data_IF_340354703042
#
_entry.id   IF_340354703042
#
_cell.length_a   1.000
_cell.length_b   1.000
_cell.length_c   1.000
_cell.angle_alpha   90.00
_cell.angle_beta   90.00
_cell.angle_gamma   90.00
#
_symmetry.space_group_name_H-M   'P 1'
#
loop_
_entity.id
_entity.type
_entity.pdbx_description
1 polymer ?
#
# COMPACT_ATOMS: atom_id res chain seq x y z
N UNK A 1 19.70 46.13 -15.86
CA UNK A 1 20.25 47.08 -15.16
C UNK A 1 19.01 47.43 -14.21
N UNK A 2 19.25 47.70 -13.02
CA UNK A 2 20.65 47.88 -12.21
C UNK A 2 20.48 49.64 -11.49
N UNK A 3 20.43 49.08 -9.95
CA UNK A 3 20.86 50.15 -9.00
C UNK A 3 19.78 51.43 -8.79
N UNK A 4 19.80 51.87 -7.72
CA UNK A 4 20.27 52.15 -6.63
C UNK A 4 19.60 52.34 -4.89
N UNK A 5 19.48 51.84 -4.12
CA UNK A 5 19.64 52.76 -2.37
C UNK A 5 18.34 52.99 -2.33
N UNK A 6 17.89 53.10 -1.12
CA UNK A 6 18.61 52.57 -0.01
C UNK A 6 18.24 53.73 1.65
N UNK A 7 17.84 52.61 2.76
CA UNK A 7 17.75 53.06 4.33
C UNK A 7 16.68 52.53 5.17
N UNK A 8 18.23 51.87 6.20
CA UNK A 8 17.96 50.92 6.89
C UNK A 8 17.34 51.90 8.47
N UNK A 9 16.63 51.72 9.44
CA UNK A 9 16.52 53.04 10.51
C UNK A 9 16.55 51.29 12.02
N UNK A 10 18.13 51.74 12.43
CA UNK A 10 18.09 51.70 13.86
C UNK A 10 16.91 51.22 15.17
N UNK A 11 17.47 50.01 15.68
CA UNK A 11 17.04 49.16 17.15
C UNK A 11 17.91 50.18 18.07
N UNK A 12 16.77 50.59 19.20
CA UNK A 12 17.00 51.25 20.57
C UNK A 12 17.63 49.95 21.26
N UNK A 13 18.62 50.00 21.64
CA UNK A 13 19.33 49.57 22.61
C UNK A 13 19.24 50.39 23.92
N UNK A 14 18.22 50.44 25.34
CA UNK A 14 18.34 50.80 26.50
C UNK A 14 19.00 50.45 27.25
N UNK A 15 20.56 50.78 27.57
CA UNK A 15 21.19 50.15 28.76
C UNK A 15 20.70 51.32 29.80
N UNK A 16 20.85 50.34 31.42
CA UNK A 16 20.67 51.28 32.34
C UNK A 16 21.94 50.88 32.91
N UNK A 17 22.65 51.92 34.02
CA UNK A 17 24.01 52.09 34.59
C UNK A 17 23.13 51.94 36.13
N UNK A 18 24.04 51.21 37.08
CA UNK A 18 23.92 50.56 38.11
C UNK A 18 24.57 51.64 39.19
N UNK A 19 24.40 51.95 40.22
CA UNK A 19 25.21 52.69 41.59
C UNK A 19 24.77 51.55 42.67
N UNK A 20 25.89 51.84 43.95
CA UNK A 20 26.18 50.77 45.24
C UNK A 20 24.88 51.74 46.45
N UNK A 21 25.02 51.38 47.61
CA UNK A 21 25.60 50.15 48.46
C UNK A 21 25.09 50.18 49.56
N UNK A 22 25.07 49.15 50.00
CA UNK A 22 25.11 48.14 51.40
C UNK A 22 24.08 49.13 52.90
N UNK A 23 23.45 48.63 53.75
CA UNK A 23 23.95 47.12 54.43
C UNK A 23 22.44 46.97 55.05
N UNK A 24 21.99 45.59 55.36
CA UNK A 24 21.52 45.16 56.11
C UNK A 24 20.70 43.77 56.26
N UNK A 25 20.97 43.05 57.49
CA UNK A 25 20.79 41.15 56.92
C UNK A 25 19.20 41.22 57.85
N UNK A 26 18.92 40.59 57.41
CA UNK A 26 17.74 39.84 57.65
C UNK A 26 17.61 38.39 56.77
N UNK A 27 17.56 36.91 57.90
CA UNK A 27 16.78 35.76 56.91
C UNK A 27 15.91 35.93 56.46
N UNK A 28 15.55 35.23 55.37
CA UNK A 28 14.32 35.09 54.99
C UNK A 28 13.41 33.96 55.52
N UNK A 29 12.79 33.93 55.35
CA UNK A 29 11.68 33.07 56.32
C UNK A 29 11.58 31.84 55.25
N UNK A 30 11.40 30.25 55.82
CA UNK A 30 11.50 29.48 55.41
C UNK A 30 9.85 29.22 54.34
N UNK A 31 9.42 30.12 53.83
CA UNK A 31 7.99 30.64 52.95
C UNK A 31 9.19 30.62 51.49
N UNK A 32 10.39 30.95 51.36
CA UNK A 32 11.45 31.35 50.17
C UNK A 32 11.40 29.44 49.44
N UNK A 33 11.50 29.01 50.69
CA UNK A 33 11.68 27.53 49.75
C UNK A 33 10.97 26.55 49.60
N UNK A 34 9.81 26.76 50.26
CA UNK A 34 8.29 26.41 49.55
C UNK A 34 8.03 26.59 48.31
N UNK A 35 8.13 28.02 48.28
CA UNK A 35 7.57 28.66 46.88
C UNK A 35 8.86 28.95 45.89
N UNK A 36 9.97 28.24 46.17
CA UNK A 36 10.90 28.15 45.07
C UNK A 36 11.22 26.24 44.55
N UNK A 37 10.58 25.51 45.60
CA UNK A 37 10.42 24.06 45.13
C UNK A 37 8.85 23.70 44.41
N UNK A 38 8.05 25.00 44.80
CA UNK A 38 6.49 24.93 43.62
C UNK A 38 6.83 25.63 42.43
N UNK A 39 7.56 26.58 42.46
CA UNK A 39 8.32 27.03 41.11
C UNK A 39 8.78 26.26 39.92
N UNK A 40 9.68 25.36 40.44
CA UNK A 40 10.59 24.60 39.85
C UNK A 40 9.74 23.25 39.43
N UNK A 41 8.81 22.86 40.63
CA UNK A 41 7.83 21.31 39.99
C UNK A 41 6.61 22.54 38.90
N UNK A 42 6.13 23.30 38.78
CA UNK A 42 5.59 23.22 38.04
C UNK A 42 6.37 24.35 36.82
N UNK A 43 7.33 24.42 37.04
CA UNK A 43 8.38 24.88 35.70
C UNK A 43 8.50 22.62 34.88
N UNK A 44 9.49 22.17 35.78
CA UNK A 44 9.12 21.01 35.16
C UNK A 44 8.04 20.31 34.58
N UNK A 45 6.75 20.69 35.58
CA UNK A 45 5.49 20.28 35.11
C UNK A 45 5.34 20.31 33.74
N UNK A 46 5.58 21.77 33.47
CA UNK A 46 4.98 22.84 32.17
C UNK A 46 6.34 22.10 30.83
N UNK A 47 7.42 22.05 31.44
CA UNK A 47 8.29 21.69 30.38
C UNK A 47 8.13 20.05 30.21
N UNK A 48 7.55 19.27 31.18
CA UNK A 48 6.80 17.99 30.45
C UNK A 48 5.49 17.93 29.95
N UNK A 49 4.73 18.92 29.87
CA UNK A 49 3.50 19.15 29.20
C UNK A 49 4.17 19.39 28.02
N UNK A 50 5.15 20.86 27.76
CA UNK A 50 5.54 21.06 26.49
C UNK A 50 6.04 19.71 25.59
N UNK A 51 6.87 18.80 25.85
CA UNK A 51 7.63 17.93 25.82
C UNK A 51 6.62 16.43 25.36
N UNK A 52 5.14 16.46 26.18
CA UNK A 52 4.20 15.73 25.12
C UNK A 52 3.54 16.54 24.17
N UNK A 53 4.25 16.44 23.15
CA UNK A 53 3.42 16.47 21.78
C UNK A 53 1.82 15.46 21.29
N UNK A 54 0.77 16.20 22.38
CA UNK A 54 -0.14 15.37 21.76
C UNK A 54 -0.60 15.23 20.43
N UNK A 55 -0.83 14.19 19.98
CA UNK A 55 -1.44 13.72 18.69
C UNK A 55 -2.11 15.15 18.14
N UNK A 56 -2.24 15.44 16.90
CA UNK A 56 -2.39 17.07 16.53
C UNK A 56 -4.06 16.86 16.57
N UNK A 57 -5.11 17.70 16.94
CA UNK A 57 -6.31 17.30 17.06
C UNK A 57 -6.87 16.76 15.78
N UNK A 58 -7.64 15.98 15.88
CA UNK A 58 -8.90 15.23 14.72
C UNK A 58 -9.48 16.26 14.53
N UNK A 59 -9.37 16.18 13.28
CA UNK A 59 -10.60 17.50 12.39
C UNK A 59 -12.25 17.04 12.11
N UNK A 60 -13.02 17.96 11.98
CA UNK A 60 -14.13 17.69 11.59
C UNK A 60 -13.64 18.39 10.10
N UNK A 61 -15.41 18.07 9.03
CA UNK A 61 -15.12 17.29 7.77
C UNK A 61 -14.99 18.55 6.92
N UNK A 62 -16.07 19.56 7.78
CA UNK A 62 -16.09 21.07 6.96
C UNK A 62 -14.98 21.94 7.59
N UNK A 63 -13.76 21.63 8.60
CA UNK A 63 -12.53 22.21 9.00
C UNK A 63 -11.57 21.83 8.25
N UNK A 64 -11.94 21.01 7.08
CA UNK A 64 -10.81 20.38 6.21
C UNK A 64 -10.05 21.70 5.22
N UNK A 65 -9.43 21.59 4.39
CA UNK A 65 -8.89 22.15 3.10
C UNK A 65 -9.58 21.38 1.91
N UNK A 66 -10.11 22.26 0.98
CA UNK A 66 -11.09 22.09 -0.06
C UNK A 66 -10.44 20.57 -0.43
N UNK A 67 -9.02 20.68 -1.17
CA UNK A 67 -8.95 19.38 -1.46
C UNK A 67 -9.29 17.95 -0.76
N UNK A 68 -8.81 18.33 0.37
CA UNK A 68 -9.30 17.19 1.51
C UNK A 68 -10.93 16.29 1.81
N UNK A 69 -11.64 17.46 0.93
CA UNK A 69 -12.98 17.40 1.43
C UNK A 69 -13.44 16.87 -0.21
N UNK A 70 -12.86 16.08 -0.68
CA UNK A 70 -13.45 15.67 -2.29
C UNK A 70 -14.26 13.82 -1.94
N UNK A 71 -13.50 13.19 -1.04
CA UNK A 71 -13.59 11.95 -0.67
C UNK A 71 -15.23 11.73 -0.39
N UNK A 72 -15.59 11.82 1.01
CA UNK A 72 -16.96 11.32 1.33
C UNK A 72 -17.76 12.44 2.81
N UNK A 73 -18.59 13.08 2.66
CA UNK A 73 -19.23 14.09 3.23
C UNK A 73 -19.67 13.32 4.80
N UNK A 74 -20.01 11.83 4.15
CA UNK A 74 -20.84 11.16 5.27
C UNK A 74 -19.99 10.98 6.38
N UNK A 75 -18.08 10.93 6.50
CA UNK A 75 -17.76 10.58 7.43
C UNK A 75 -17.71 12.02 7.89
N UNK A 76 -18.30 12.72 9.28
CA UNK A 76 -18.23 13.91 10.10
C UNK A 76 -16.66 14.25 11.26
N UNK A 77 -16.16 13.32 11.13
CA UNK A 77 -15.10 13.41 12.39
C UNK A 77 -13.92 12.35 11.99
N UNK A 78 -13.04 12.66 12.79
CA UNK A 78 -11.80 11.66 12.89
C UNK A 78 -10.48 12.07 11.58
N UNK A 79 -10.49 12.85 10.77
CA UNK A 79 -9.58 13.54 9.88
C UNK A 79 -8.55 13.85 10.47
N UNK A 80 -7.41 13.59 9.50
CA UNK A 80 -6.01 14.56 9.49
C UNK A 80 -5.90 15.72 9.03
N UNK A 81 -5.52 16.58 9.87
CA UNK A 81 -5.55 18.12 8.68
C UNK A 81 -3.77 17.77 7.98
N UNK A 82 -3.75 18.40 6.81
CA UNK A 82 -2.82 18.85 6.09
C UNK A 82 -1.38 18.74 7.05
N UNK A 83 -0.20 18.23 6.69
CA UNK A 83 0.85 18.27 7.56
C UNK A 83 1.65 18.85 7.03
N UNK A 84 2.09 18.49 5.67
CA UNK A 84 3.51 19.11 5.22
C UNK A 84 4.68 18.05 5.53
N UNK A 85 4.42 16.95 5.95
CA UNK A 85 5.32 16.60 6.59
C UNK A 85 5.41 15.03 6.47
N UNK A 86 5.88 14.28 6.30
CA UNK A 86 5.87 12.75 5.69
C UNK A 86 6.09 12.19 7.61
N UNK A 87 7.26 12.45 8.67
CA UNK A 87 7.09 12.03 9.07
C UNK A 87 6.09 12.17 10.39
N UNK A 88 4.96 13.29 10.26
CA UNK A 88 3.83 13.58 10.76
C UNK A 88 2.78 12.83 10.19
N UNK A 89 2.94 12.00 8.98
CA UNK A 89 2.10 11.27 8.37
C UNK A 89 1.81 9.91 9.02
N UNK A 90 3.19 9.16 8.93
CA UNK A 90 4.33 7.96 9.78
C UNK A 90 3.57 8.37 10.93
N UNK A 91 3.81 9.40 12.19
CA UNK A 91 3.48 9.50 13.00
C UNK A 91 1.89 9.32 13.72
N UNK A 92 1.20 8.81 12.39
CA UNK A 92 -0.27 8.62 12.84
C UNK A 92 -0.51 7.62 13.24
N UNK A 93 0.17 6.44 12.77
CA UNK A 93 -0.37 5.17 13.12
C UNK A 93 -0.09 4.79 14.57
N UNK A 94 0.28 5.84 15.21
CA UNK A 94 0.23 5.59 17.18
C UNK A 94 -1.05 6.32 17.55
N UNK A 95 -1.84 6.49 16.69
CA UNK A 95 -3.59 6.78 16.99
C UNK A 95 -4.16 7.06 16.53
N UNK A 96 -5.80 6.64 16.60
CA UNK A 96 -7.18 6.26 15.83
C UNK A 96 -7.37 7.56 15.13
N UNK A 97 -7.96 7.14 13.99
CA UNK A 97 -8.63 8.63 12.87
C UNK A 97 -9.07 7.56 12.09
N UNK A 98 -9.83 8.20 11.16
CA UNK A 98 -10.84 7.90 9.95
C UNK A 98 -9.93 6.91 8.58
N UNK A 99 -9.03 7.28 8.73
CA UNK A 99 -7.79 5.98 8.52
C UNK A 99 -7.06 4.81 8.75
N UNK A 100 -7.68 5.07 9.75
CA UNK A 100 -6.62 3.69 10.71
C UNK A 100 -6.80 2.17 10.27
N UNK A 101 -7.97 2.00 9.83
CA UNK A 101 -8.43 0.68 9.24
C UNK A 101 -8.11 0.81 7.85
N UNK A 102 -7.91 1.35 7.05
CA UNK A 102 -7.53 1.22 5.67
C UNK A 102 -6.05 0.97 6.04
N UNK A 103 -4.44 1.49 6.73
CA UNK A 103 -3.87 1.53 6.65
C UNK A 103 -3.66 -0.25 7.24
N UNK A 104 -4.15 -0.16 8.24
CA UNK A 104 -3.51 -1.32 8.81
C UNK A 104 -4.26 -2.92 7.96
N UNK A 105 -5.37 -2.46 7.52
CA UNK A 105 -5.77 -4.04 6.31
C UNK A 105 -5.21 -4.26 5.97
N UNK A 106 -4.89 -3.18 4.73
CA UNK A 106 -3.75 -2.85 3.58
C UNK A 106 -2.38 -3.51 4.09
N UNK A 107 -1.65 -3.08 5.22
CA UNK A 107 -0.45 -3.43 5.49
C UNK A 107 -0.45 -4.98 6.08
N UNK A 108 -1.60 -5.29 6.84
CA UNK A 108 -1.65 -6.48 7.05
C UNK A 108 -1.39 -7.65 6.14
N UNK A 109 -2.46 -7.30 5.24
CA UNK A 109 -2.75 -8.18 3.69
C UNK A 109 -1.14 -8.03 3.01
N UNK A 110 -0.71 -6.91 3.39
CA UNK A 110 0.74 -7.05 2.27
C UNK A 110 1.54 -8.20 2.96
N UNK A 111 1.56 -8.13 4.14
CA UNK A 111 2.47 -9.33 5.22
C UNK A 111 2.16 -10.42 5.22
N UNK A 112 0.79 -10.97 5.05
CA UNK A 112 0.62 -11.93 4.51
C UNK A 112 0.68 -12.51 3.46
N UNK A 113 0.48 -11.68 1.98
CA UNK A 113 1.17 -11.89 1.18
C UNK A 113 2.44 -12.06 0.71
N UNK A 114 3.64 -11.22 1.21
CA UNK A 114 4.95 -11.71 1.34
C UNK A 114 5.15 -13.24 2.03
N UNK A 115 4.58 -13.28 3.14
CA UNK A 115 5.02 -14.75 4.38
C UNK A 115 4.41 -16.09 3.28
N UNK A 116 3.36 -16.13 3.18
CA UNK A 116 2.74 -17.32 2.51
C UNK A 116 3.59 -18.00 1.18
N UNK A 117 4.28 -17.18 0.25
CA UNK A 117 4.78 -18.13 -0.55
C UNK A 117 6.10 -18.15 0.43
N UNK A 118 6.57 -17.43 1.04
CA UNK A 118 7.83 -18.24 1.63
C UNK A 118 7.59 -19.20 2.24
N UNK A 119 6.85 -19.18 3.16
CA UNK A 119 5.83 -20.98 3.61
C UNK A 119 5.84 -21.57 2.92
N UNK A 120 5.36 -21.30 1.27
CA UNK A 120 4.86 -22.70 0.39
C UNK A 120 6.05 -23.06 -0.06
N UNK A 121 6.93 -22.38 -0.63
CA UNK A 121 8.55 -22.66 -1.34
C UNK A 121 9.43 -23.22 -0.13
N UNK A 122 9.06 -22.98 0.99
CA UNK A 122 10.13 -23.64 1.69
C UNK A 122 9.93 -25.23 2.58
N UNK A 123 8.39 -25.28 2.83
CA UNK A 123 7.71 -26.09 3.45
C UNK A 123 7.07 -27.22 2.64
N UNK A 124 5.95 -26.46 1.61
CA UNK A 124 5.15 -27.21 1.15
C UNK A 124 5.69 -27.95 -0.27
N UNK A 125 5.76 -27.19 -1.02
CA UNK A 125 6.67 -27.19 -2.70
C UNK A 125 7.65 -27.94 -2.33
N UNK A 126 8.79 -28.24 -1.84
CA UNK A 126 9.68 -29.24 -2.01
C UNK A 126 9.72 -30.33 -1.63
N UNK A 127 8.73 -30.66 -1.21
CA UNK A 127 8.03 -32.18 -1.05
C UNK A 127 7.26 -32.80 -2.83
N UNK A 128 6.68 -31.95 -3.26
CA UNK A 128 6.74 -31.72 -4.63
C UNK A 128 6.78 -31.02 -5.83
N UNK A 129 8.40 -31.14 -5.80
CA UNK A 129 9.38 -30.92 -7.08
C UNK A 129 8.95 -31.53 -8.13
N UNK A 130 8.77 -33.06 -8.11
CA UNK A 130 8.69 -34.34 -9.25
C UNK A 130 7.48 -33.71 -9.79
N UNK A 131 6.65 -33.19 -8.98
CA UNK A 131 5.24 -32.25 -10.18
C UNK A 131 5.04 -30.65 -10.21
N UNK A 132 5.91 -29.82 -9.04
CA UNK A 132 6.19 -28.92 -9.62
C UNK A 132 7.56 -28.41 -10.14
N UNK A 133 7.30 -27.74 -11.28
CA UNK A 133 8.48 -26.95 -12.06
C UNK A 133 8.79 -25.52 -11.67
N UNK A 134 10.22 -25.00 -12.10
CA UNK A 134 10.37 -23.85 -11.36
C UNK A 134 9.02 -22.86 -12.12
N UNK A 135 8.65 -23.13 -13.16
CA UNK A 135 7.49 -22.03 -14.41
C UNK A 135 6.63 -22.07 -12.99
N UNK A 136 6.18 -23.13 -12.59
CA UNK A 136 5.38 -22.84 -11.69
C UNK A 136 5.33 -22.00 -10.29
N UNK A 137 6.58 -21.65 -9.48
CA UNK A 137 7.59 -21.04 -8.72
C UNK A 137 7.13 -19.94 -9.28
N UNK A 138 7.50 -19.24 -10.67
CA UNK A 138 7.29 -17.82 -10.81
C UNK A 138 6.03 -17.41 -11.00
N UNK A 139 5.52 -18.09 -11.67
CA UNK A 139 3.74 -17.37 -12.01
C UNK A 139 3.22 -17.69 -10.94
N UNK A 140 2.73 -18.59 -9.82
CA UNK A 140 2.71 -18.00 -8.50
C UNK A 140 3.16 -17.24 -7.05
N UNK A 141 4.94 -17.16 -7.56
CA UNK A 141 5.11 -15.39 -7.26
C UNK A 141 5.22 -14.26 -7.82
N UNK A 142 4.44 -14.29 -8.56
CA UNK A 142 4.21 -12.72 -10.19
C UNK A 142 2.69 -12.47 -8.85
N UNK A 143 1.90 -13.70 -8.90
CA UNK A 143 0.63 -13.12 -8.24
C UNK A 143 1.08 -12.78 -6.81
N UNK A 144 1.84 -13.38 -6.03
CA UNK A 144 1.97 -13.19 -4.49
C UNK A 144 2.34 -11.75 -4.53
N UNK A 145 3.42 -11.27 -5.33
CA UNK A 145 4.15 -10.00 -5.34
C UNK A 145 3.36 -8.85 -5.85
N UNK A 146 2.30 -9.13 -7.02
CA UNK A 146 0.94 -8.00 -7.40
C UNK A 146 0.46 -7.75 -6.82
N UNK A 147 -0.17 -9.21 -5.54
CA UNK A 147 -1.08 -8.54 -4.14
C UNK A 147 -0.34 -7.96 -3.19
N UNK A 148 0.64 -8.61 -3.18
CA UNK A 148 1.18 -7.84 -1.85
C UNK A 148 1.81 -6.07 -2.18
N UNK A 149 2.51 -5.93 -3.39
CA UNK A 149 2.52 -4.93 -4.13
C UNK A 149 1.16 -3.79 -4.09
N UNK A 150 -0.09 -4.23 -4.52
CA UNK A 150 -0.65 -4.01 -4.71
C UNK A 150 -1.29 -3.18 -2.80
N UNK A 151 -1.28 -3.97 -1.88
CA UNK A 151 -1.64 -3.80 -0.24
C UNK A 151 -0.79 -2.51 0.01
N UNK A 152 0.56 -2.94 -0.20
CA UNK A 152 1.66 -1.95 0.35
C UNK A 152 1.21 -0.45 -0.80
N UNK A 153 0.84 -0.52 -1.86
CA UNK A 153 0.65 0.93 -2.26
C UNK A 153 -0.56 1.16 -1.78
N UNK A 154 -1.51 0.94 -1.33
CA UNK A 154 -3.02 1.23 -0.83
C UNK A 154 -2.66 1.38 0.94
N UNK A 155 -1.69 1.16 1.20
CA UNK A 155 -1.47 1.33 2.64
C UNK A 155 -0.34 2.66 2.81
N UNK A 156 0.36 2.66 1.99
CA UNK A 156 1.57 4.22 1.81
C UNK A 156 0.45 5.62 1.52
N UNK A 157 -0.55 5.16 0.17
CA UNK A 157 -1.72 6.13 0.10
C UNK A 157 -2.42 6.71 1.25
N UNK A 158 -2.80 5.56 1.96
CA UNK A 158 -3.49 5.91 2.91
C UNK A 158 -2.59 6.93 4.13
N UNK A 159 -1.66 6.35 4.39
CA UNK A 159 -0.49 6.49 5.32
C UNK A 159 -0.43 8.44 4.71
N UNK A 160 0.14 8.65 3.47
CA UNK A 160 0.51 9.57 3.38
C UNK A 160 -0.26 11.36 2.51
N UNK A 161 -1.62 10.57 2.26
CA UNK A 161 -2.92 11.45 2.16
C UNK A 161 -2.66 12.58 2.69
N UNK A 162 -2.34 12.93 4.01
CA UNK A 162 -2.98 13.91 4.78
C UNK A 162 -1.94 15.26 4.45
N UNK A 163 -0.49 14.64 3.67
CA UNK A 163 0.56 15.31 3.71
C UNK A 163 0.59 16.86 2.46
N UNK A 164 0.29 16.71 1.33
CA UNK A 164 -0.44 18.15 0.75
C UNK A 164 -0.67 17.27 -0.46
N UNK A 165 -2.10 18.60 -1.60
CA UNK A 165 -2.56 18.30 -2.27
C UNK A 165 -1.93 17.04 -3.39
N UNK A 166 -0.46 17.56 -3.80
CA UNK A 166 0.38 17.14 -4.70
C UNK A 166 0.82 15.63 -4.08
N UNK A 167 1.08 14.98 -3.13
CA UNK A 167 1.35 13.73 -2.82
C UNK A 167 -0.01 13.20 -2.27
N UNK A 168 -1.18 13.76 -1.99
CA UNK A 168 -2.34 12.61 -2.30
C UNK A 168 -2.94 12.44 -3.71
N UNK A 169 -2.92 13.47 -4.28
CA UNK A 169 -3.31 12.84 -6.07
C UNK A 169 -2.35 12.31 -6.27
N UNK A 170 -0.72 12.18 -6.40
CA UNK A 170 -0.09 10.87 -6.70
C UNK A 170 0.22 9.64 -5.88
N UNK A 171 -0.16 9.91 -5.05
CA UNK A 171 -0.45 8.79 -4.15
C UNK A 171 -1.80 7.75 -4.34
N UNK A 172 -3.04 8.50 -4.52
CA UNK A 172 -4.03 7.94 -5.10
C UNK A 172 -3.92 7.54 -6.82
N UNK A 173 -2.82 7.65 -7.59
CA UNK A 173 -2.70 7.47 -8.90
C UNK A 173 -2.00 5.88 -8.52
N UNK A 174 -0.94 6.12 -7.57
CA UNK A 174 -0.38 5.22 -7.40
C UNK A 174 -1.03 3.83 -6.74
N UNK A 175 -2.28 3.92 -5.55
CA UNK A 175 -3.17 3.30 -5.25
C UNK A 175 -3.86 2.48 -6.58
N UNK A 176 -4.16 3.53 -7.57
CA UNK A 176 -4.88 2.55 -8.74
C UNK A 176 -3.86 1.77 -9.55
N UNK A 177 -2.64 2.23 -9.21
CA UNK A 177 -1.77 0.86 -10.25
C UNK A 177 -1.64 -0.50 -9.06
N UNK A 178 -1.75 -0.29 -8.59
CA UNK A 178 -1.81 -1.51 -7.17
C UNK A 178 -2.59 -2.26 -7.72
N UNK A 179 -3.94 -1.70 -7.61
CA UNK A 179 -5.60 -2.29 -8.18
C UNK A 179 -5.11 -3.07 -9.54
N UNK A 180 -4.64 -1.95 -10.64
CA UNK A 180 -4.34 -2.47 -12.09
C UNK A 180 -3.56 -4.15 -11.49
N UNK A 181 -1.64 -3.93 -11.11
CA UNK A 181 -0.88 -4.43 -11.09
C UNK A 181 -1.45 -6.23 -10.41
N UNK A 182 -2.57 -6.05 -8.75
CA UNK A 182 -3.24 -7.12 -8.72
C UNK A 182 -4.05 -7.89 -9.49
N UNK A 183 -4.87 -6.77 -10.87
CA UNK A 183 -5.48 -7.75 -11.49
C UNK A 183 -4.54 -8.48 -12.35
N UNK A 184 -3.93 -7.81 -13.10
CA UNK A 184 -2.76 -8.15 -14.04
C UNK A 184 -2.36 -9.56 -13.39
N UNK A 185 -1.29 -9.16 -12.32
CA UNK A 185 -0.64 -10.57 -12.02
C UNK A 185 -1.18 -11.49 -11.52
N UNK A 186 -2.67 -11.87 -10.94
CA UNK A 186 -3.48 -12.83 -11.03
C UNK A 186 -4.32 -13.17 -12.29
N UNK A 187 -4.16 -12.79 -13.54
CA UNK A 187 -3.58 -13.28 -14.98
C UNK A 187 -2.83 -14.59 -15.11
N UNK A 188 -1.96 -14.08 -14.57
CA UNK A 188 -0.46 -14.59 -14.98
C UNK A 188 -0.99 -16.32 -14.61
N UNK A 189 -0.90 -16.91 -13.08
CA UNK A 189 -1.31 -17.92 -12.98
C UNK A 189 -2.39 -18.74 -13.75
N UNK A 190 -3.91 -17.89 -13.48
CA UNK A 190 -4.30 -18.17 -14.29
C UNK A 190 -4.90 -19.08 -15.74
N UNK A 191 -4.25 -17.92 -16.36
CA UNK A 191 -3.99 -18.60 -17.56
C UNK A 191 -3.06 -19.56 -18.01
N UNK A 192 -1.97 -19.59 -17.43
CA UNK A 192 -0.57 -20.50 -17.12
C UNK A 192 -1.35 -21.99 -16.59
N UNK A 193 -2.21 -22.32 -15.95
CA UNK A 193 -2.70 -23.24 -15.53
C UNK A 193 -4.03 -23.50 -16.27
N UNK A 194 -4.58 -22.34 -16.70
CA UNK A 194 -5.97 -22.86 -17.44
C UNK A 194 -5.69 -23.08 -19.21
N UNK A 195 -4.70 -22.62 -19.89
CA UNK A 195 -4.25 -23.30 -20.80
C UNK A 195 -2.68 -23.55 -20.67
N UNK A 196 -2.53 -24.75 -20.07
CA UNK A 196 -0.87 -25.68 -20.06
C UNK A 196 -1.03 -26.21 -21.29
N UNK A 197 -1.66 -26.81 -21.87
CA UNK A 197 -1.49 -27.85 -22.99
C UNK A 197 -1.55 -26.47 -24.48
N UNK A 198 -2.20 -25.74 -24.36
CA UNK A 198 -2.04 -24.95 -25.76
C UNK A 198 -0.94 -23.41 -25.45
N UNK A 199 0.02 -23.55 -25.58
CA UNK A 199 0.82 -22.56 -25.70
C UNK A 199 0.49 -21.22 -26.29
N UNK A 200 -0.04 -21.43 -27.48
CA UNK A 200 -0.39 -20.24 -28.60
C UNK A 200 -1.53 -19.44 -27.78
N UNK A 201 -2.22 -20.42 -27.62
CA UNK A 201 -3.49 -20.07 -26.74
C UNK A 201 -3.16 -18.89 -25.35
N UNK A 202 -2.28 -19.77 -24.56
CA UNK A 202 -2.04 -18.65 -23.12
C UNK A 202 -1.06 -17.60 -23.88
N UNK A 203 0.11 -17.38 -24.89
CA UNK A 203 0.48 -16.33 -24.97
C UNK A 203 -0.12 -15.34 -25.78
N UNK A 204 -1.18 -15.64 -26.48
CA UNK A 204 -2.21 -14.46 -27.04
C UNK A 204 -3.17 -14.02 -25.29
N UNK A 205 -3.50 -15.01 -24.84
CA UNK A 205 -4.43 -14.43 -23.83
C UNK A 205 -3.27 -13.60 -22.87
N UNK A 206 -2.08 -13.74 -22.56
CA UNK A 206 -1.12 -12.74 -21.68
C UNK A 206 -0.89 -11.89 -22.59
N UNK A 207 -0.73 -11.36 -24.01
CA UNK A 207 -0.62 -11.00 -24.61
C UNK A 207 -1.61 -9.31 -24.29
N UNK A 208 -2.69 -9.96 -25.15
CA UNK A 208 -3.83 -9.25 -24.45
C UNK A 208 -4.16 -8.71 -23.11
N UNK A 209 -4.13 -9.65 -22.21
CA UNK A 209 -4.39 -9.41 -20.79
C UNK A 209 -3.34 -8.01 -20.30
N UNK A 210 -2.04 -8.34 -21.29
CA UNK A 210 -1.13 -7.15 -20.26
C UNK A 210 -1.13 -6.06 -21.18
N UNK A 211 -1.74 -6.10 -22.42
CA UNK A 211 -2.39 -4.56 -23.44
C UNK A 211 -3.49 -3.66 -22.38
N UNK A 212 -4.55 -4.92 -22.56
CA UNK A 212 -5.35 -4.08 -21.31
C UNK A 212 -5.23 -3.41 -20.59
N UNK A 213 -4.10 -4.23 -19.52
CA UNK A 213 -3.41 -3.80 -18.32
C UNK A 213 -2.83 -2.75 -18.66
N UNK A 214 -1.94 -2.42 -19.60
CA UNK A 214 -0.88 -1.09 -20.41
C UNK A 214 -2.01 -0.02 -20.46
N UNK A 215 -2.94 0.02 -21.26
CA UNK A 215 -3.72 1.28 -21.53
C UNK A 215 -4.47 1.54 -20.49
N UNK A 216 -4.99 0.66 -19.61
CA UNK A 216 -5.76 1.29 -18.07
C UNK A 216 -4.42 1.63 -17.31
N UNK A 217 -3.41 1.19 -16.74
CA UNK A 217 -2.52 1.92 -16.21
C UNK A 217 -2.22 3.23 -16.79
N UNK A 218 -1.92 3.26 -18.27
CA UNK A 218 -1.37 4.72 -18.76
C UNK A 218 -2.80 5.93 -18.62
N UNK A 219 -4.01 5.53 -18.88
CA UNK A 219 -5.00 5.90 -18.36
C UNK A 219 -5.38 6.65 -16.34
N UNK A 220 -5.10 5.61 -15.85
CA UNK A 220 -5.00 5.88 -14.38
C UNK A 220 -3.81 6.95 -14.21
N UNK A 221 -3.09 7.30 -14.58
CA UNK A 221 -1.57 7.80 -14.64
C UNK A 221 -2.47 9.79 -15.42
N UNK A 222 -3.89 9.74 -16.04
CA UNK A 222 -4.17 10.69 -16.18
C UNK A 222 -4.57 12.08 -15.32
N UNK A 223 -3.88 13.16 -14.89
CA UNK A 223 -4.11 13.81 -13.96
C UNK A 223 -5.96 14.01 -13.36
N UNK A 224 -6.35 13.93 -14.85
CA UNK A 224 -8.32 13.97 -14.99
C UNK A 224 -9.06 13.38 -14.22
N UNK A 225 -7.92 11.86 -13.95
CA UNK A 225 -8.82 10.63 -13.96
C UNK A 225 -9.15 10.72 -12.29
N UNK A 226 -8.69 11.75 -11.70
CA UNK A 226 -8.85 11.74 -10.39
C UNK A 226 -10.03 12.18 -9.78
N UNK A 227 -10.36 13.42 -10.77
CA UNK A 227 -11.79 14.22 -10.35
C UNK A 227 -12.61 13.43 -10.19
N UNK A 228 -14.10 13.67 -8.87
CA UNK A 228 -15.17 13.28 -8.66
C UNK A 228 -15.88 12.93 -9.33
N UNK A 229 -15.89 13.88 -10.04
CA UNK A 229 -17.08 13.24 -11.16
C UNK A 229 -16.60 11.99 -12.33
N UNK A 230 -15.49 12.00 -12.23
CA UNK A 230 -14.67 10.71 -13.07
C UNK A 230 -14.69 9.38 -11.93
N UNK A 231 -15.60 9.38 -11.12
CA UNK A 231 -15.60 8.30 -10.33
C UNK A 231 -15.90 6.94 -11.06
N UNK A 232 -17.04 7.22 -11.88
CA UNK A 232 -17.94 5.83 -12.19
C UNK A 232 -16.95 5.63 -13.61
N UNK A 233 -16.49 6.68 -14.06
CA UNK A 233 -15.47 6.13 -15.32
C UNK A 233 -14.29 5.02 -14.77
N UNK A 234 -13.86 5.66 -13.45
CA UNK A 234 -12.48 4.79 -13.00
C UNK A 234 -13.19 3.23 -12.90
N UNK A 235 -14.54 3.27 -12.26
CA UNK A 235 -15.40 2.09 -11.74
C UNK A 235 -15.49 1.28 -12.96
N UNK A 236 -16.12 1.47 -13.98
CA UNK A 236 -16.00 1.59 -15.53
C UNK A 236 -14.72 0.79 -16.12
N UNK A 237 -13.47 1.25 -16.08
CA UNK A 237 -12.85 0.86 -16.48
C UNK A 237 -12.09 -0.22 -15.81
N UNK A 238 -12.34 -0.26 -14.42
CA UNK A 238 -11.66 -1.46 -13.46
C UNK A 238 -12.69 -2.63 -13.89
N UNK A 239 -13.72 -1.94 -14.17
CA UNK A 239 -14.87 -3.54 -14.00
C UNK A 239 -14.78 -4.28 -15.49
N UNK A 240 -14.46 -3.50 -16.25
CA UNK A 240 -14.13 -3.61 -18.18
C UNK A 240 -12.62 -4.51 -18.01
N UNK A 241 -11.94 -4.09 -17.28
CA UNK A 241 -10.74 -5.19 -16.71
C UNK A 241 -10.92 -6.32 -16.36
N UNK A 242 -11.58 -5.91 -15.28
CA UNK A 242 -12.18 -7.38 -14.93
C UNK A 242 -13.21 -7.86 -15.32
N UNK A 243 -13.79 -8.14 -16.31
CA UNK A 243 -14.87 -8.60 -17.00
C UNK A 243 -14.22 -9.43 -18.04
N UNK A 244 -13.23 -8.69 -18.42
CA UNK A 244 -11.97 -9.26 -19.46
C UNK A 244 -10.99 -10.41 -19.37
N UNK A 245 -11.01 -10.38 -18.05
CA UNK A 245 -10.05 -11.54 -17.18
C UNK A 245 -11.12 -12.87 -17.31
N UNK A 246 -12.12 -12.44 -17.30
CA UNK A 246 -13.65 -13.65 -17.11
C UNK A 246 -13.86 -14.66 -18.66
N UNK A 247 -12.86 -14.06 -19.88
CA UNK A 247 -12.46 -14.68 -21.13
C UNK A 247 -12.37 -16.10 -21.10
N UNK A 248 -10.91 -15.82 -20.72
CA UNK A 248 -10.09 -17.32 -20.48
C UNK A 248 -10.76 -18.48 -19.80
N UNK A 249 -11.34 -17.99 -18.80
CA UNK A 249 -11.88 -18.70 -17.30
C UNK A 249 -13.66 -19.39 -18.25
N UNK A 250 -13.89 -18.81 -18.99
CA UNK A 250 -15.26 -18.88 -19.98
C UNK A 250 -14.44 -20.23 -21.29
N UNK A 251 -13.66 -19.26 -22.04
CA UNK A 251 -13.11 -20.21 -23.04
C UNK A 251 -12.57 -21.63 -22.10
N UNK A 252 -11.57 -21.60 -20.98
CA UNK A 252 -10.73 -22.84 -20.66
C UNK A 252 -12.49 -23.67 -19.91
N UNK A 253 -13.63 -23.66 -19.61
CA UNK A 253 -14.38 -24.17 -19.30
C UNK A 253 -14.92 -24.84 -20.55
N UNK A 254 -15.18 -24.49 -21.55
CA UNK A 254 -15.94 -24.81 -22.84
C UNK A 254 -15.37 -25.66 -23.41
N UNK A 255 -13.99 -25.47 -23.53
CA UNK A 255 -12.67 -26.61 -23.90
C UNK A 255 -13.14 -27.69 -22.88
N UNK A 256 -12.69 -27.60 -21.84
CA UNK A 256 -13.26 -28.85 -20.79
C UNK A 256 -14.50 -29.90 -21.40
N UNK A 257 -15.63 -28.92 -21.08
CA UNK A 257 -16.62 -29.23 -21.41
C UNK A 257 -17.17 -30.33 -22.72
N UNK A 258 -16.54 -29.29 -23.86
CA UNK A 258 -16.83 -30.20 -25.23
C UNK A 258 -15.57 -31.32 -25.48
N UNK A 259 -14.32 -31.82 -24.36
CA UNK A 259 -13.86 -32.95 -24.23
C UNK A 259 -14.61 -33.94 -23.61
N UNK A 260 -16.07 -33.61 -22.76
CA UNK A 260 -16.74 -34.48 -22.25
C UNK A 260 -17.52 -35.52 -22.67
N UNK A 261 -18.04 -35.19 -23.75
CA UNK A 261 -18.87 -35.89 -24.76
C UNK A 261 -18.33 -36.56 -25.66
N UNK A 262 -18.75 -38.07 -25.05
CA UNK A 262 -17.76 -39.22 -26.03
C UNK A 262 -18.32 -39.29 -27.49
N UNK A 263 -17.52 -39.03 -27.91
CA UNK A 263 -17.50 -38.74 -29.64
C UNK A 263 -17.11 -40.00 -30.00
N UNK A 264 -18.19 -40.76 -30.62
CA UNK A 264 -18.10 -41.81 -31.25
C UNK A 264 -17.20 -42.30 -31.99
N UNK A 265 -15.79 -43.34 -31.93
CA UNK A 265 -14.89 -43.55 -32.25
C UNK A 265 -14.52 -42.61 -33.51
N UNK A 266 -13.05 -42.07 -33.85
CA UNK A 266 -12.24 -42.62 -34.44
C UNK A 266 -11.23 -41.03 -35.05
N UNK A 267 -11.31 -40.00 -34.00
CA UNK A 267 -10.15 -39.03 -34.20
C UNK A 267 -9.75 -39.02 -32.85
N UNK A 268 -8.77 -40.04 -32.39
CA UNK A 268 -7.66 -39.91 -31.37
C UNK A 268 -6.35 -39.48 -31.71
N UNK A 269 -5.99 -38.09 -31.97
CA UNK A 269 -4.54 -37.69 -32.31
C UNK A 269 -5.14 -36.33 -32.65
N UNK A 270 -4.89 -35.12 -32.08
CA UNK A 270 -3.44 -34.54 -31.75
C UNK A 270 -3.53 -34.21 -29.87
N UNK A 271 -4.78 -34.33 -29.36
CA UNK A 271 -4.80 -32.96 -28.00
C UNK A 271 -4.89 -33.70 -26.90
N UNK A 272 -5.51 -35.28 -26.64
CA UNK A 272 -5.18 -36.15 -25.48
C UNK A 272 -4.05 -36.46 -25.03
N UNK A 273 -2.67 -35.89 -25.47
CA UNK A 273 -1.05 -35.95 -25.13
C UNK A 273 -1.08 -35.38 -23.91
N UNK A 274 -2.13 -34.27 -23.18
CA UNK A 274 -1.37 -33.42 -22.19
C UNK A 274 -2.27 -33.55 -21.40
N UNK A 275 -3.03 -34.48 -21.12
CA UNK A 275 -3.89 -34.94 -19.82
C UNK A 275 -3.22 -36.11 -19.07
N UNK A 276 -2.24 -36.97 -19.77
CA UNK A 276 -1.45 -37.69 -19.16
C UNK A 276 0.12 -37.06 -18.94
N UNK A 277 -0.08 -36.40 -17.28
CA UNK A 277 1.17 -36.55 -16.70
C UNK A 277 1.51 -38.02 -16.12
N UNK A 278 2.41 -38.68 -16.18
CA UNK A 278 2.64 -39.79 -16.42
C UNK A 278 2.43 -40.11 -14.76
N UNK A 279 1.11 -40.65 -13.79
CA UNK A 279 0.82 -41.63 -13.10
C UNK A 279 2.08 -42.31 -12.54
N UNK A 280 2.91 -41.94 -11.61
CA UNK A 280 4.04 -42.59 -10.81
C UNK A 280 4.41 -43.75 -11.51
N UNK A 281 5.79 -43.59 -11.63
CA UNK A 281 6.95 -44.24 -11.84
C UNK A 281 6.86 -44.88 -9.90
N UNK A 282 6.67 -46.48 -10.13
CA UNK A 282 6.56 -46.83 -8.87
C UNK A 282 7.76 -46.66 -8.24
N UNK A 283 7.15 -46.24 -6.47
CA UNK A 283 8.04 -45.62 -5.85
C UNK A 283 8.75 -47.23 -5.27
N UNK A 284 9.91 -47.84 -5.25
CA UNK A 284 10.86 -48.74 -4.95
C UNK A 284 10.93 -48.22 -3.58
N UNK A 285 11.60 -49.02 -2.56
CA UNK A 285 11.64 -48.25 -1.22
C UNK A 285 13.13 -48.58 -1.56
N UNK A 286 13.94 -47.87 -1.74
CA UNK A 286 15.32 -48.40 -1.49
C UNK A 286 16.55 -47.23 -1.27
N UNK A 287 16.71 -46.95 0.07
CA UNK A 287 18.02 -46.63 0.75
C UNK A 287 17.78 -45.23 0.79
N UNK A 288 17.86 -44.98 2.09
CA UNK A 288 18.65 -43.87 2.89
C UNK A 288 20.12 -43.70 2.66
N UNK A 289 20.53 -43.30 2.04
CA UNK A 289 22.37 -42.42 2.55
C UNK A 289 22.59 -41.39 1.34
N UNK A 290 23.53 -40.96 1.91
CA UNK A 290 24.35 -39.70 1.34
C UNK A 290 23.90 -37.81 1.01
N UNK A 291 23.85 -37.27 1.91
CA UNK A 291 25.12 -36.25 2.25
C UNK A 291 25.37 -35.69 0.77
N UNK A 292 25.29 -34.36 0.72
CA UNK A 292 25.85 -33.46 1.42
C UNK A 292 24.90 -31.90 1.21
#
# INVERSE_FOLDING_TARGET
>A
MGLQEGAFSDVVVVRRKSKDAAETTALPAASGLANANAALRGGESAALLQRVRLPMPLRLWGELEVWQQEDNHLIETGYRSATGSLSTCFASWRYIHNETVNIYSHLIGSAIFIVIPVYLFKNEIPPRYAVATWQDVVVCLTYFLGVAICFCLSAIYHTVMCHSRSVDLFGAQLDFQGVILLMWSATIPLVFYGFHCDRALRNAYWTMLSVLAAICSISTFHSRFQEPFLRPVRAATFGSLGLFTMVPVFHGIQERMGHAEPTNGNNLGAHNTCLERPRGHSIRPQDSRAVV
#
